data_IF_631551696825
#
_entry.id   IF_631551696825
#
_cell.length_a   1.000
_cell.length_b   1.000
_cell.length_c   1.000
_cell.angle_alpha   90.00
_cell.angle_beta   90.00
_cell.angle_gamma   90.00
#
_symmetry.space_group_name_H-M   'P 1'
#
loop_
_entity.id
_entity.type
_entity.pdbx_description
1 polymer ?
#
# COMPACT_ATOMS: atom_id res chain seq x y z
N UNK A 1 -17.90 -20.40 36.27
CA UNK A 1 -16.89 -21.54 36.05
C UNK A 1 -15.99 -20.32 35.68
N UNK A 2 -14.75 -20.35 36.71
CA UNK A 2 -13.61 -19.20 36.81
C UNK A 2 -12.32 -20.22 35.77
N UNK A 3 -12.61 -19.38 34.32
CA UNK A 3 -11.88 -20.43 33.74
C UNK A 3 -10.37 -20.14 33.84
N UNK A 4 -9.21 -21.08 33.15
CA UNK A 4 -7.78 -20.86 33.68
C UNK A 4 -7.37 -19.32 32.87
N UNK A 5 -5.78 -19.15 33.73
CA UNK A 5 -5.35 -18.04 32.76
C UNK A 5 -4.64 -18.20 31.67
N UNK A 6 -5.62 -18.93 30.26
CA UNK A 6 -5.67 -18.73 29.08
C UNK A 6 -7.13 -18.77 28.34
N UNK A 7 -8.33 -18.93 29.43
CA UNK A 7 -9.94 -19.21 28.91
C UNK A 7 -10.49 -18.34 29.83
N UNK A 8 -9.89 -17.51 31.29
CA UNK A 8 -10.58 -16.48 31.42
C UNK A 8 -10.75 -15.11 31.30
N UNK A 9 -12.34 -14.93 30.72
CA UNK A 9 -12.27 -13.47 30.37
C UNK A 9 -11.60 -12.14 30.75
N UNK A 10 -10.76 -11.44 29.79
CA UNK A 10 -10.41 -10.63 29.85
C UNK A 10 -10.61 -9.28 30.29
N UNK A 11 -11.23 -8.83 31.14
CA UNK A 11 -11.78 -7.49 31.37
C UNK A 11 -10.69 -6.12 30.50
N UNK A 12 -11.95 -6.03 29.41
CA UNK A 12 -11.38 -4.54 28.61
C UNK A 12 -10.89 -3.25 29.67
N UNK A 13 -9.76 -3.34 29.45
CA UNK A 13 -9.41 -1.42 30.67
C UNK A 13 -10.07 -0.39 29.81
N UNK A 14 -11.10 -0.49 29.13
CA UNK A 14 -12.08 0.54 27.47
C UNK A 14 -13.22 -0.38 27.44
N UNK A 15 -14.23 0.92 28.11
CA UNK A 15 -15.77 0.45 27.88
C UNK A 15 -15.97 0.51 26.43
N UNK A 16 -16.03 1.82 25.95
CA UNK A 16 -16.37 1.99 24.54
C UNK A 16 -16.00 3.93 24.51
N UNK A 17 -15.97 4.06 23.00
CA UNK A 17 -15.78 5.62 22.57
C UNK A 17 -16.41 6.69 23.66
N UNK A 18 -18.02 6.37 23.45
CA UNK A 18 -18.97 7.08 24.23
C UNK A 18 -18.89 7.40 26.29
N UNK A 19 -17.45 6.50 26.55
CA UNK A 19 -17.65 6.21 27.88
C UNK A 19 -15.94 6.73 28.22
N UNK A 20 -14.95 6.38 27.11
CA UNK A 20 -13.09 6.89 27.41
C UNK A 20 -13.05 7.45 25.66
N UNK A 21 -13.66 8.08 25.25
CA UNK A 21 -13.03 9.18 24.28
C UNK A 21 -12.02 9.56 24.08
N UNK A 22 -10.90 9.23 24.92
CA UNK A 22 -9.52 9.75 25.07
C UNK A 22 -8.81 8.84 24.62
N UNK A 23 -9.21 7.70 24.12
CA UNK A 23 -8.43 6.21 24.04
C UNK A 23 -8.66 6.10 22.44
N UNK A 24 -9.58 6.76 22.20
CA UNK A 24 -9.99 6.44 20.80
C UNK A 24 -9.88 8.03 19.91
N UNK A 25 -9.21 8.81 20.16
CA UNK A 25 -8.56 10.29 19.55
C UNK A 25 -7.60 9.54 18.65
N UNK A 26 -6.89 8.73 18.37
CA UNK A 26 -5.87 8.26 17.46
C UNK A 26 -6.63 7.88 16.44
N UNK A 27 -8.40 7.29 16.52
CA UNK A 27 -9.04 7.06 15.11
C UNK A 27 -10.24 8.60 15.21
N UNK A 28 -9.39 9.20 15.35
CA UNK A 28 -10.95 10.33 14.63
C UNK A 28 -10.05 10.73 13.39
N UNK A 29 -10.99 10.30 12.25
CA UNK A 29 -10.67 10.89 11.03
C UNK A 29 -10.63 12.44 11.26
N UNK A 30 -9.91 13.42 10.52
CA UNK A 30 -10.61 14.48 11.20
C UNK A 30 -10.98 14.59 9.74
N UNK A 31 -12.38 15.33 9.51
CA UNK A 31 -12.81 15.37 8.94
C UNK A 31 -12.55 16.17 7.43
N UNK A 32 -11.44 16.01 6.33
CA UNK A 32 -11.02 16.56 5.73
C UNK A 32 -12.06 17.55 5.22
N UNK A 33 -11.49 19.20 5.37
CA UNK A 33 -12.10 19.93 4.93
C UNK A 33 -11.72 19.97 3.52
N UNK A 34 -12.88 19.40 2.56
CA UNK A 34 -12.52 19.42 1.01
C UNK A 34 -12.62 20.65 0.56
N UNK A 35 -11.72 21.73 0.73
CA UNK A 35 -11.46 22.59 -0.06
C UNK A 35 -11.51 22.26 -1.53
N UNK A 36 -11.76 22.80 -2.39
CA UNK A 36 -11.79 22.45 -3.63
C UNK A 36 -10.50 22.92 -4.65
N UNK A 37 -9.40 21.72 -4.13
CA UNK A 37 -8.52 21.60 -4.41
C UNK A 37 -9.13 20.62 -6.16
N UNK A 38 -8.73 20.84 -6.87
CA UNK A 38 -9.05 20.38 -8.02
C UNK A 38 -8.37 18.82 -8.05
N UNK A 39 -9.37 17.77 -7.61
CA UNK A 39 -8.86 16.37 -7.40
C UNK A 39 -8.39 16.13 -8.85
N UNK A 40 -6.76 15.75 -8.98
CA UNK A 40 -6.45 15.44 -10.17
C UNK A 40 -6.88 14.00 -10.34
N UNK A 41 -8.04 13.85 -11.22
CA UNK A 41 -8.49 12.91 -12.18
C UNK A 41 -7.20 11.87 -12.15
N UNK A 42 -7.55 10.16 -11.64
CA UNK A 42 -6.91 9.48 -11.60
C UNK A 42 -7.13 9.60 -13.19
N UNK A 43 -5.79 9.05 -13.77
CA UNK A 43 -5.38 9.16 -15.20
C UNK A 43 -6.32 8.10 -15.86
N UNK A 44 -6.84 8.45 -16.94
CA UNK A 44 -7.62 7.55 -17.81
C UNK A 44 -6.72 6.71 -18.69
N UNK A 45 -6.38 5.46 -18.64
CA UNK A 45 -5.05 5.19 -19.62
C UNK A 45 -5.92 4.33 -20.38
N UNK A 46 -5.80 4.31 -22.00
CA UNK A 46 -6.21 3.38 -22.11
C UNK A 46 -5.31 2.08 -22.34
N UNK A 47 -6.56 1.15 -22.94
CA UNK A 47 -5.61 -0.22 -22.28
C UNK A 47 -4.76 -0.58 -23.95
N UNK A 48 -3.50 -1.11 -23.60
CA UNK A 48 -2.62 -1.20 -24.18
C UNK A 48 -1.74 -2.53 -24.33
N UNK A 49 -1.06 -3.11 -26.02
CA UNK A 49 -0.53 -4.57 -25.59
C UNK A 49 0.62 -4.43 -25.03
N UNK A 50 0.92 -4.98 -24.28
CA UNK A 50 2.24 -5.09 -23.34
C UNK A 50 3.40 -5.65 -24.69
N UNK A 51 4.48 -4.48 -24.85
CA UNK A 51 5.76 -4.97 -25.22
C UNK A 51 6.50 -5.37 -24.41
N UNK A 52 8.26 -6.45 -25.14
CA UNK A 52 8.62 -7.02 -24.57
C UNK A 52 9.42 -5.92 -23.26
N UNK A 53 9.51 -5.09 -23.50
CA UNK A 53 10.19 -3.77 -22.04
C UNK A 53 9.26 -3.85 -20.92
N UNK A 54 7.84 -3.95 -21.23
CA UNK A 54 6.77 -3.56 -20.26
C UNK A 54 6.77 -5.47 -19.55
N UNK A 55 7.06 -6.14 -20.22
CA UNK A 55 6.93 -7.62 -19.75
C UNK A 55 8.24 -7.54 -18.71
N UNK A 56 9.47 -6.95 -19.27
CA UNK A 56 10.85 -6.85 -18.72
C UNK A 56 10.72 -5.79 -17.29
N UNK A 57 9.88 -5.15 -17.16
CA UNK A 57 9.38 -3.77 -16.23
C UNK A 57 9.13 -4.91 -15.36
N UNK A 58 7.70 -5.36 -15.75
CA UNK A 58 6.34 -6.08 -14.80
C UNK A 58 7.31 -7.60 -13.89
N UNK A 59 8.87 -8.38 -14.77
CA UNK A 59 9.42 -9.33 -13.69
C UNK A 59 10.41 -8.29 -12.92
N UNK A 60 10.84 -6.99 -13.34
CA UNK A 60 11.74 -6.17 -12.22
C UNK A 60 11.06 -6.09 -11.19
N UNK A 61 9.78 -5.46 -11.09
CA UNK A 61 8.62 -5.11 -10.46
C UNK A 61 8.69 -6.24 -9.28
N UNK A 62 8.21 -7.37 -10.21
CA UNK A 62 7.98 -8.81 -8.99
C UNK A 62 8.89 -9.22 -8.06
N UNK A 63 10.28 -9.16 -9.22
CA UNK A 63 11.51 -9.45 -8.55
C UNK A 63 11.42 -8.43 -7.22
N UNK A 64 11.80 -7.23 -7.63
CA UNK A 64 11.62 -5.98 -6.66
C UNK A 64 10.25 -6.34 -5.27
N UNK A 65 9.52 -6.73 -5.43
CA UNK A 65 8.39 -6.86 -4.72
C UNK A 65 8.92 -8.03 -3.51
N UNK A 66 9.00 -9.20 -3.62
CA UNK A 66 10.15 -10.34 -3.52
C UNK A 66 10.98 -9.91 -2.67
N UNK A 67 12.38 -9.26 -2.95
CA UNK A 67 13.05 -8.97 -2.13
C UNK A 67 12.82 -7.98 -1.40
N UNK A 68 11.72 -6.91 -1.39
CA UNK A 68 11.07 -6.05 -0.15
C UNK A 68 10.36 -6.74 0.89
N UNK A 69 9.31 -8.11 0.36
CA UNK A 69 8.77 -8.69 0.91
C UNK A 69 9.88 -9.87 1.96
N UNK A 70 10.70 -10.05 1.90
CA UNK A 70 11.94 -10.95 2.61
C UNK A 70 12.58 -10.20 3.35
N UNK A 71 12.38 -8.88 3.36
CA UNK A 71 13.63 -7.83 4.52
C UNK A 71 11.97 -7.74 5.05
N UNK A 72 10.92 -7.65 4.42
CA UNK A 72 9.89 -6.85 5.64
C UNK A 72 9.60 -7.82 6.59
N UNK A 73 8.89 -9.35 6.04
CA UNK A 73 8.16 -10.71 6.46
C UNK A 73 9.29 -11.77 6.82
N UNK A 74 8.81 -12.45 7.42
CA UNK A 74 9.18 -13.35 7.60
C UNK A 74 9.24 -14.82 6.62
N UNK A 75 10.40 -15.79 6.33
CA UNK A 75 9.94 -16.34 5.28
C UNK A 75 8.86 -17.27 5.02
N UNK A 76 8.27 -17.60 5.50
CA UNK A 76 7.26 -18.57 5.69
C UNK A 76 6.12 -17.84 5.39
N UNK A 77 6.11 -16.35 6.00
CA UNK A 77 4.79 -15.49 4.87
C UNK A 77 5.03 -15.51 3.62
N UNK A 78 6.60 -14.89 3.26
CA UNK A 78 6.68 -14.66 1.79
C UNK A 78 6.68 -15.91 1.07
N UNK A 79 6.51 -17.08 1.29
CA UNK A 79 6.39 -18.41 0.98
C UNK A 79 5.24 -18.68 0.19
N UNK A 80 4.51 -17.78 1.78
CA UNK A 80 2.68 -17.80 0.75
C UNK A 80 1.88 -17.04 0.72
N UNK A 81 2.69 -16.04 0.72
CA UNK A 81 1.97 -14.68 -0.44
C UNK A 81 2.76 -14.05 -1.13
N UNK A 82 3.82 -14.31 -1.24
CA UNK A 82 5.08 -13.62 -1.85
C UNK A 82 5.33 -12.57 -2.12
N UNK A 83 5.86 -11.79 -3.08
CA UNK A 83 5.89 -10.37 -2.88
C UNK A 83 4.26 -9.70 -2.61
N UNK A 84 3.10 -9.54 -3.33
CA UNK A 84 1.87 -8.89 -2.83
C UNK A 84 1.57 -8.82 -2.14
N UNK A 85 2.33 -9.48 -0.85
CA UNK A 85 2.56 -8.23 0.62
C UNK A 85 3.27 -6.80 0.52
N UNK A 86 3.54 -6.75 -0.29
CA UNK A 86 4.11 -5.60 -1.00
C UNK A 86 3.42 -4.67 -1.96
N UNK A 87 3.18 -5.22 -2.94
CA UNK A 87 2.30 -4.14 -3.97
C UNK A 87 1.40 -5.90 -4.22
N UNK A 88 0.25 -5.52 -4.45
CA UNK A 88 -0.74 -6.17 -5.70
C UNK A 88 -0.24 -6.26 -7.01
N UNK A 89 -1.25 -7.24 -7.61
CA UNK A 89 -0.33 -7.90 -8.82
C UNK A 89 -1.24 -6.44 -9.80
N UNK A 90 -2.59 -6.11 -9.54
CA UNK A 90 -3.53 -5.16 -9.94
C UNK A 90 -3.01 -3.70 -9.75
N UNK A 91 -1.88 -3.42 -9.21
CA UNK A 91 -1.08 -2.18 -8.70
C UNK A 91 0.29 -2.03 -9.78
N UNK A 92 0.62 -3.40 -9.63
CA UNK A 92 2.15 -3.61 -10.84
C UNK A 92 1.62 -3.57 -12.05
N UNK A 93 0.61 -3.76 -12.17
CA UNK A 93 -0.32 -3.72 -13.61
C UNK A 93 -0.42 -1.85 -13.91
N UNK A 94 -1.22 -1.60 -12.84
CA UNK A 94 -1.09 -0.27 -13.28
C UNK A 94 -0.20 0.78 -13.22
N UNK A 95 1.30 0.10 -12.39
CA UNK A 95 2.21 1.20 -12.65
C UNK A 95 2.79 1.10 -13.71
N UNK A 96 3.29 -0.31 -14.65
CA UNK A 96 3.17 -0.54 -15.72
C UNK A 96 2.59 0.35 -16.79
N UNK A 97 1.45 0.46 -16.69
CA UNK A 97 0.25 1.24 -17.28
C UNK A 97 0.83 2.63 -17.63
N UNK A 98 1.05 3.59 -15.83
CA UNK A 98 1.01 4.43 -15.74
C UNK A 98 2.69 4.84 -16.58
N UNK A 99 3.41 4.00 -16.29
CA UNK A 99 4.61 4.15 -16.97
C UNK A 99 5.04 4.34 -18.10
N UNK A 100 4.03 3.36 -19.58
CA UNK A 100 3.87 3.48 -20.66
C UNK A 100 3.40 4.92 -21.08
N UNK A 101 2.59 5.97 -20.37
CA UNK A 101 2.02 6.97 -20.13
C UNK A 101 2.81 8.13 -20.19
N UNK A 102 4.25 7.82 -19.71
CA UNK A 102 5.51 8.90 -19.08
C UNK A 102 4.69 9.90 -18.00
N UNK A 103 3.93 9.03 -16.92
CA UNK A 103 3.61 10.16 -16.07
C UNK A 103 3.68 9.38 -14.65
N UNK A 104 4.66 8.85 -14.47
CA UNK A 104 5.82 8.79 -13.59
C UNK A 104 6.76 8.99 -13.25
N UNK A 105 6.94 10.18 -12.56
CA UNK A 105 8.49 11.24 -12.75
C UNK A 105 8.68 10.96 -11.48
N UNK A 106 7.84 11.08 -10.46
CA UNK A 106 7.65 11.25 -8.88
C UNK A 106 6.74 10.81 -8.43
N UNK A 107 7.95 10.49 -6.67
CA UNK A 107 7.19 9.58 -5.73
C UNK A 107 5.83 10.30 -5.38
N UNK A 108 5.57 11.55 -5.61
CA UNK A 108 3.82 12.17 -5.49
C UNK A 108 3.21 11.91 -6.29
N UNK A 109 3.32 11.42 -7.73
CA UNK A 109 2.74 10.61 -9.08
C UNK A 109 2.22 9.55 -8.25
N UNK A 110 3.15 8.78 -7.66
CA UNK A 110 3.01 7.31 -7.11
C UNK A 110 2.13 7.28 -6.02
N UNK A 111 1.94 7.72 -4.94
CA UNK A 111 1.02 8.44 -3.95
C UNK A 111 -0.21 8.76 -4.45
N UNK A 112 -0.37 9.01 -5.63
CA UNK A 112 -1.90 9.86 -6.06
C UNK A 112 -2.75 8.52 -6.99
N UNK A 113 -1.92 7.96 -7.62
CA UNK A 113 -2.47 7.18 -8.61
C UNK A 113 -2.88 5.88 -7.83
N UNK A 114 -2.40 5.21 -7.05
CA UNK A 114 -2.21 4.04 -6.49
C UNK A 114 -2.68 3.99 -4.94
N UNK A 115 -3.29 4.90 -4.89
CA UNK A 115 -3.79 5.23 -3.47
C UNK A 115 -3.14 4.66 -2.14
N UNK A 116 -1.88 4.49 -2.17
CA UNK A 116 -0.77 4.02 -1.62
C UNK A 116 -1.49 5.22 -0.21
N UNK A 117 -0.84 4.36 1.11
CA UNK A 117 -0.15 5.15 2.37
C UNK A 117 1.08 6.39 2.59
N UNK A 118 1.13 7.26 2.91
CA UNK A 118 1.81 7.67 3.04
C UNK A 118 3.17 7.41 3.43
N UNK A 119 3.27 6.60 4.61
CA UNK A 119 3.90 6.01 4.92
C UNK A 119 4.45 4.92 4.55
N UNK A 120 3.64 3.97 3.53
CA UNK A 120 4.41 3.12 2.19
C UNK A 120 5.32 3.73 1.13
N UNK A 121 5.02 5.31 1.16
CA UNK A 121 5.36 5.85 -0.30
C UNK A 121 6.80 6.69 0.27
N UNK A 122 6.96 6.67 1.55
CA UNK A 122 7.81 7.13 2.37
C UNK A 122 9.20 6.29 2.75
N UNK A 123 8.54 4.83 2.96
CA UNK A 123 9.23 4.06 3.12
C UNK A 123 9.77 3.40 1.57
N UNK A 124 9.46 3.06 0.38
CA UNK A 124 9.73 2.63 -0.33
C UNK A 124 9.46 2.99 -1.65
N UNK A 125 9.10 4.62 -1.86
CA UNK A 125 8.75 5.28 -2.91
C UNK A 125 9.93 5.51 -3.86
N UNK A 126 10.92 5.87 -3.26
CA UNK A 126 12.05 6.24 -3.82
C UNK A 126 12.48 4.90 -4.78
N UNK A 127 13.07 3.77 -3.82
CA UNK A 127 13.30 2.02 -4.48
C UNK A 127 11.89 1.76 -5.36
N UNK A 128 10.82 1.93 -5.13
CA UNK A 128 10.41 1.11 -6.74
C UNK A 128 10.20 2.53 -7.86
N UNK A 129 10.60 3.69 -7.56
CA UNK A 129 10.94 4.70 -8.92
C UNK A 129 12.24 4.23 -9.42
N UNK A 130 13.08 3.57 -8.64
CA UNK A 130 14.72 3.19 -9.07
C UNK A 130 14.57 2.38 -10.10
N UNK A 131 13.66 0.85 -9.99
CA UNK A 131 13.16 -0.16 -10.75
C UNK A 131 12.36 0.61 -12.19
N UNK A 132 11.90 1.47 -11.99
CA UNK A 132 10.77 2.06 -13.05
C UNK A 132 11.72 3.13 -14.29
N UNK A 133 12.57 3.76 -13.86
CA UNK A 133 13.77 4.45 -14.19
C UNK A 133 14.95 4.26 -14.99
#
# INVERSE_FOLDING_TARGET
PTGCSRCIPRVSPVCCDLCHPEFFDKYQVTPSTITGGTVLKKLNIKPFDMDTTHIGLKKALHAWCHDQAVLKYTQSIVRIYGGKLVLPDEIVDHLISCTHAHKLDTVLHLLKEMDLSADWVNELGESVLAVIH
#
